data_IF_568153787332
#
_entry.id   IF_568153787332
#
_cell.length_a   1.000
_cell.length_b   1.000
_cell.length_c   1.000
_cell.angle_alpha   90.00
_cell.angle_beta   90.00
_cell.angle_gamma   90.00
#
_symmetry.space_group_name_H-M   'P 1'
#
loop_
_entity.id
_entity.type
_entity.pdbx_description
1 polymer ?
#
# COMPACT_ATOMS: atom_id res chain seq x y z
N UNK A 1 -2.25 -12.86 -11.87
CA UNK A 1 -1.65 -11.52 -12.53
C UNK A 1 -0.18 -11.81 -12.00
N UNK A 2 0.81 -10.95 -12.53
CA UNK A 2 1.61 -11.24 -11.37
C UNK A 2 2.24 -9.84 -10.54
N UNK A 3 2.76 -9.98 -9.53
CA UNK A 3 2.79 -8.75 -8.38
C UNK A 3 4.18 -7.99 -8.87
N UNK A 4 3.84 -6.96 -8.89
CA UNK A 4 4.38 -6.04 -9.06
C UNK A 4 5.37 -5.41 -7.69
N UNK A 5 6.57 -4.68 -7.65
CA UNK A 5 7.19 -4.89 -7.20
C UNK A 5 6.68 -3.90 -5.97
N UNK A 6 7.89 -3.62 -5.04
CA UNK A 6 7.40 -2.18 -4.12
C UNK A 6 7.53 -0.86 -4.88
N UNK A 7 9.02 -1.14 -5.72
CA UNK A 7 9.84 0.30 -6.18
C UNK A 7 9.16 0.48 -8.03
N UNK A 8 8.41 -0.56 -8.12
CA UNK A 8 7.39 -0.40 -9.20
C UNK A 8 6.07 0.60 -9.21
N UNK A 9 5.90 0.48 -7.71
CA UNK A 9 4.92 1.03 -7.23
C UNK A 9 4.38 2.22 -6.59
N UNK A 10 6.05 2.53 -6.12
CA UNK A 10 6.44 3.73 -5.81
C UNK A 10 6.48 4.35 -6.77
N UNK A 11 7.60 4.52 -7.96
CA UNK A 11 7.13 5.06 -9.40
C UNK A 11 5.82 5.45 -9.24
N UNK A 12 5.14 4.69 -9.17
CA UNK A 12 3.48 4.87 -9.75
C UNK A 12 2.93 6.25 -8.99
N UNK A 13 3.24 6.41 -7.68
CA UNK A 13 2.99 7.65 -6.23
C UNK A 13 3.20 8.61 -7.27
N UNK A 14 4.58 8.15 -7.37
CA UNK A 14 5.65 9.73 -7.78
C UNK A 14 5.07 10.65 -8.91
N UNK A 15 4.67 9.47 -9.74
CA UNK A 15 4.29 10.11 -11.29
C UNK A 15 2.67 10.54 -10.95
N UNK A 16 2.37 10.23 -10.12
CA UNK A 16 0.80 10.64 -9.53
C UNK A 16 -0.35 10.08 -10.24
N UNK A 17 0.44 8.36 -10.41
CA UNK A 17 -0.74 7.88 -10.88
C UNK A 17 -1.38 7.06 -9.83
N UNK A 18 -1.04 6.83 -8.48
CA UNK A 18 -1.66 6.10 -7.58
C UNK A 18 -3.06 6.86 -6.72
N UNK A 19 -4.18 6.69 -5.99
CA UNK A 19 -4.61 6.90 -5.81
C UNK A 19 -4.48 8.15 -4.70
N UNK A 20 -4.90 9.09 -4.92
CA UNK A 20 -3.96 10.45 -3.76
C UNK A 20 -4.07 10.58 -2.66
N UNK A 21 -5.02 9.37 -2.02
CA UNK A 21 -4.51 8.97 -0.58
C UNK A 21 -3.49 8.06 -0.49
N UNK A 22 -2.65 7.60 -1.03
CA UNK A 22 -1.74 6.51 -0.88
C UNK A 22 -0.04 7.89 -0.96
N UNK A 23 0.54 7.64 -0.04
CA UNK A 23 1.21 8.15 0.56
C UNK A 23 3.13 7.77 -0.08
N UNK A 24 3.03 6.66 -0.22
CA UNK A 24 3.72 5.53 -0.97
C UNK A 24 4.12 4.93 -0.38
N UNK A 25 5.13 3.81 -1.17
CA UNK A 25 4.92 2.30 -0.91
C UNK A 25 6.87 2.16 -0.62
N UNK A 26 7.01 1.32 0.43
CA UNK A 26 8.34 0.75 0.90
C UNK A 26 8.56 -0.41 0.65
N UNK A 27 9.90 -1.00 0.87
CA UNK A 27 9.99 -2.38 0.51
C UNK A 27 10.57 -2.68 2.23
N UNK A 28 10.00 -4.23 2.34
CA UNK A 28 10.66 -4.71 3.63
C UNK A 28 11.78 -4.17 4.31
N UNK A 29 11.94 -4.20 5.31
CA UNK A 29 13.61 -3.47 6.23
C UNK A 29 13.97 -4.39 7.51
N UNK A 30 14.43 -5.64 7.04
CA UNK A 30 14.42 -6.57 7.94
C UNK A 30 15.51 -5.62 8.87
N UNK A 31 15.77 -6.17 10.18
CA UNK A 31 14.65 -7.18 10.91
C UNK A 31 13.48 -6.30 11.76
N UNK A 32 13.25 -5.56 11.40
CA UNK A 32 12.35 -4.11 11.57
C UNK A 32 10.95 -4.54 11.55
N UNK A 33 11.10 -4.47 9.97
CA UNK A 33 9.81 -4.89 9.16
C UNK A 33 10.18 -5.96 8.21
N UNK A 34 9.00 -6.85 8.18
CA UNK A 34 9.09 -7.79 7.50
C UNK A 34 8.50 -8.39 6.20
N UNK A 35 7.49 -6.77 5.98
CA UNK A 35 6.65 -7.10 4.88
C UNK A 35 7.32 -5.57 4.09
N UNK A 36 6.95 -5.53 2.81
CA UNK A 36 6.54 -5.06 1.75
C UNK A 36 5.21 -3.59 2.05
N UNK A 37 4.80 -2.92 1.88
CA UNK A 37 3.89 -1.85 2.08
C UNK A 37 3.83 -0.83 1.61
N UNK A 38 2.04 -0.40 1.76
CA UNK A 38 1.55 1.04 1.37
C UNK A 38 1.42 1.43 2.62
N UNK A 39 1.65 2.63 2.28
CA UNK A 39 1.30 4.00 3.54
C UNK A 39 0.76 4.74 2.89
N UNK A 40 -0.62 4.45 3.77
CA UNK A 40 -1.50 5.54 3.25
C UNK A 40 -1.68 7.20 3.74
N UNK A 41 -1.79 8.24 3.20
CA UNK A 41 -1.74 9.63 4.31
C UNK A 41 -2.53 9.66 5.47
N UNK A 42 -1.92 10.52 6.59
CA UNK A 42 -2.92 10.43 7.89
C UNK A 42 -4.08 11.15 7.34
N UNK A 43 -5.36 11.15 7.97
CA UNK A 43 -6.43 11.70 8.03
C UNK A 43 -7.13 11.60 9.13
N UNK A 44 -6.04 11.56 10.13
CA UNK A 44 -6.42 12.34 11.24
C UNK A 44 -7.03 10.93 12.15
N UNK A 45 -6.94 10.24 11.31
CA UNK A 45 -7.47 8.95 12.33
C UNK A 45 -5.74 7.65 12.06
N UNK A 46 -4.98 8.47 12.48
CA UNK A 46 -3.23 7.84 12.32
C UNK A 46 -2.65 6.95 10.99
N UNK A 47 -1.76 6.46 11.51
CA UNK A 47 -0.89 5.88 10.29
C UNK A 47 -1.45 4.76 9.84
N UNK A 48 -2.11 4.83 8.93
CA UNK A 48 -2.79 3.09 7.70
C UNK A 48 -1.51 2.94 7.11
N UNK A 49 -0.76 1.71 6.97
CA UNK A 49 0.03 0.99 6.37
C UNK A 49 -0.68 -0.90 5.84
N UNK A 50 -0.98 -1.10 4.59
CA UNK A 50 -1.03 -2.36 4.27
C UNK A 50 0.28 -2.86 3.74
N UNK A 51 0.43 -4.57 4.44
CA UNK A 51 1.50 -5.17 4.01
C UNK A 51 1.00 -5.84 2.54
N UNK A 52 1.95 -6.62 1.68
CA UNK A 52 1.65 -6.92 0.50
C UNK A 52 1.22 -8.12 0.41
N UNK A 53 0.92 -9.00 1.92
CA UNK A 53 0.24 -10.26 2.10
C UNK A 53 -1.15 -9.72 2.19
N UNK A 54 -1.47 -8.00 2.41
CA UNK A 54 -2.97 -8.31 2.47
C UNK A 54 -3.24 -7.77 3.84
N UNK A 55 -2.29 -8.03 5.18
CA UNK A 55 -2.52 -7.73 6.63
C UNK A 55 -1.93 -6.26 6.72
N UNK A 56 -2.79 -5.62 7.73
CA UNK A 56 -2.49 -4.21 8.04
C UNK A 56 -0.92 -4.33 8.89
N UNK A 57 -0.03 -3.33 8.60
CA UNK A 57 1.02 -3.68 10.18
C UNK A 57 0.69 -2.21 10.77
N UNK A 58 -0.29 -1.26 10.73
CA UNK A 58 -0.93 -0.23 11.48
C UNK A 58 -1.95 0.05 11.40
N UNK A 59 -3.32 -0.10 12.41
CA UNK A 59 -4.38 0.66 12.27
C UNK A 59 -5.43 -0.44 11.40
N UNK A 60 -6.37 0.16 10.69
CA UNK A 60 -6.92 -0.23 9.59
C UNK A 60 -8.12 0.65 9.13
N UNK A 61 -8.31 0.70 7.88
CA UNK A 61 -9.46 1.42 7.99
C UNK A 61 -10.12 0.58 6.39
N UNK A 62 -11.53 0.86 6.15
CA UNK A 62 -12.11 0.98 4.42
C UNK A 62 -11.33 1.59 3.27
N UNK A 63 -11.16 1.01 2.70
CA UNK A 63 -10.39 1.26 1.48
C UNK A 63 -11.27 1.62 0.61
N UNK A 64 -11.17 2.70 -0.17
CA UNK A 64 -11.92 3.36 -1.26
C UNK A 64 -11.56 2.19 -2.56
N UNK A 65 -12.72 2.70 -3.91
CA UNK A 65 -12.94 1.84 -4.47
C UNK A 65 -11.87 2.29 -5.49
N UNK A 66 -10.81 3.10 -5.49
CA UNK A 66 -9.87 3.59 -6.17
C UNK A 66 -8.46 2.38 -5.48
N UNK A 67 -8.58 3.03 -3.78
CA UNK A 67 -7.33 1.89 -3.51
C UNK A 67 -7.74 0.38 -3.85
N UNK A 68 -8.90 -0.08 -3.91
CA UNK A 68 -8.83 -1.31 -3.92
C UNK A 68 -8.70 -1.80 -5.47
N UNK A 69 -8.77 -1.18 -6.26
CA UNK A 69 -8.20 -1.16 -7.68
C UNK A 69 -7.27 -1.15 -8.09
N UNK A 70 -6.50 0.09 -7.75
CA UNK A 70 -5.09 0.56 -8.13
C UNK A 70 -4.56 -0.73 -7.02
N UNK A 71 -4.59 -1.38 -5.80
CA UNK A 71 -4.00 -2.51 -5.45
C UNK A 71 -3.90 -3.77 -5.95
N UNK A 72 -5.13 -4.16 -6.45
CA UNK A 72 -5.47 -5.18 -7.20
C UNK A 72 -4.57 -5.19 -8.74
N UNK A 73 -4.55 -3.66 -9.33
CA UNK A 73 -4.31 -4.03 -10.95
C UNK A 73 -2.27 -4.17 -10.51
N UNK A 74 -2.29 -3.74 -9.50
CA UNK A 74 -0.61 -4.01 -9.02
C UNK A 74 -0.02 -5.84 -8.51
N UNK A 75 -1.08 -6.99 -8.55
CA UNK A 75 -1.55 -7.62 -7.98
C UNK A 75 -1.28 -7.79 -6.18
N UNK A 76 -1.62 -6.62 -5.66
CA UNK A 76 -1.17 -7.11 -4.42
C UNK A 76 -3.11 -7.24 -3.91
N UNK A 77 -2.98 -8.24 -2.77
CA UNK A 77 -4.53 -8.08 -1.94
C UNK A 77 -5.00 -7.60 -1.67
N UNK A 78 -6.19 -7.61 -1.08
CA UNK A 78 -7.14 -6.80 -0.50
C UNK A 78 -6.71 -7.25 1.05
N UNK A 79 -6.91 -6.58 2.38
CA UNK A 79 -7.16 -6.80 3.46
C UNK A 79 -8.56 -7.71 3.71
N UNK A 80 -8.97 -8.59 3.80
CA UNK A 80 -9.94 -9.58 5.05
C UNK A 80 -10.49 -8.45 5.96
#
# INVERSE_FOLDING_TARGET
MSQKTPNSMQKQVERSQAPKSIDRVDNASPPRDRYDRIHFKDDGHGKHALYNNGTWKHGGRALTREEKKWITENGWPLPN
#
